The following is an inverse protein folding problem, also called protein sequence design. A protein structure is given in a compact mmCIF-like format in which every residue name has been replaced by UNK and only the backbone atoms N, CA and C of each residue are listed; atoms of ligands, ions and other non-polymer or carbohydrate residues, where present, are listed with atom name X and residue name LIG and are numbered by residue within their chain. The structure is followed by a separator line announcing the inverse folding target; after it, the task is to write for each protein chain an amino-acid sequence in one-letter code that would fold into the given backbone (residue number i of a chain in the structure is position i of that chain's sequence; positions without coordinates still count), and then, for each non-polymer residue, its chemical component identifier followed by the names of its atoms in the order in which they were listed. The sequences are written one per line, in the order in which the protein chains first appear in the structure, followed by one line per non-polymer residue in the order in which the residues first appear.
data_IF_245580656437
#
_entry.id   IF_245580656437
#
_cell.length_a   1.000
_cell.length_b   1.000
_cell.length_c   1.000
_cell.angle_alpha   90.00
_cell.angle_beta   90.00
_cell.angle_gamma   90.00
#
_symmetry.space_group_name_H-M   'P 1'
#
loop_
_entity.id
_entity.type
_entity.pdbx_description
1 polymer ?
#
# COMPACT_ATOMS: atom_id res chain seq x y z
N UNK A 1 13.95 7.84 7.41
CA UNK A 1 12.68 7.77 7.61
C UNK A 1 13.32 7.55 5.57
N UNK A 2 12.24 6.13 4.68
CA UNK A 2 12.94 5.99 3.71
C UNK A 2 11.45 6.34 3.15
N UNK A 3 11.17 7.14 1.84
CA UNK A 3 10.50 7.15 0.48
C UNK A 3 10.81 5.66 -0.09
N UNK A 4 9.56 5.07 -0.96
CA UNK A 4 9.33 4.40 -1.45
C UNK A 4 8.87 3.98 -2.50
N UNK A 5 8.90 4.37 -3.41
CA UNK A 5 8.16 4.99 -5.25
C UNK A 5 7.87 3.53 -5.90
N UNK A 6 6.84 3.42 -6.41
CA UNK A 6 6.39 1.98 -7.04
C UNK A 6 5.71 2.58 -8.08
N UNK A 7 5.81 1.56 -9.41
CA UNK A 7 4.86 1.33 -10.33
C UNK A 7 4.78 0.34 -10.78
N UNK A 8 3.21 -0.06 -11.03
CA UNK A 8 2.93 -1.62 -11.75
C UNK A 8 2.39 -1.07 -12.88
N UNK A 9 2.73 -1.60 -14.12
CA UNK A 9 1.60 -1.58 -15.65
C UNK A 9 1.08 -2.94 -15.49
N UNK A 10 -0.04 -2.74 -16.05
CA UNK A 10 -0.97 -3.85 -15.96
C UNK A 10 -1.15 -3.98 -17.60
N UNK A 11 -1.41 -5.03 -18.30
CA UNK A 11 -1.97 -5.10 -19.42
C UNK A 11 -2.27 -6.02 -20.05
N UNK A 12 -3.63 -6.47 -20.29
CA UNK A 12 -4.24 -7.54 -21.05
C UNK A 12 -5.70 -7.30 -22.01
N UNK A 13 -5.23 -7.44 -22.92
CA UNK A 13 -5.66 -7.43 -24.51
C UNK A 13 -5.74 -5.98 -24.59
N UNK A 14 -6.86 -5.39 -24.87
CA UNK A 14 -6.99 -3.73 -25.13
C UNK A 14 -7.00 -2.90 -23.46
N UNK A 15 -7.48 -3.54 -22.40
CA UNK A 15 -6.90 -2.75 -21.26
C UNK A 15 -5.61 -2.56 -20.52
N UNK A 16 -5.16 -1.32 -21.19
CA UNK A 16 -3.71 -1.18 -19.93
C UNK A 16 -4.33 0.16 -19.02
N UNK A 17 -3.55 -0.83 -17.57
CA UNK A 17 -4.13 0.17 -16.39
C UNK A 17 -2.69 0.40 -15.71
N UNK A 18 -2.12 1.63 -15.41
CA UNK A 18 -1.01 1.89 -14.95
C UNK A 18 -1.65 2.41 -13.07
N UNK A 19 -0.73 1.75 -12.50
CA UNK A 19 -0.73 1.90 -10.95
C UNK A 19 0.37 2.35 -10.43
N UNK A 20 0.21 3.36 -9.40
CA UNK A 20 1.77 4.44 -9.56
C UNK A 20 1.46 4.82 -8.02
N UNK A 21 2.57 4.21 -7.13
CA UNK A 21 2.18 4.40 -5.95
C UNK A 21 3.47 5.01 -4.85
N UNK A 22 3.37 5.18 -3.76
CA UNK A 22 4.27 5.59 -3.04
C UNK A 22 3.83 5.17 -1.49
N UNK A 23 5.06 4.73 -1.04
CA UNK A 23 5.01 4.32 0.86
C UNK A 23 6.37 5.24 1.49
N UNK A 24 5.53 5.35 2.51
CA UNK A 24 6.63 6.54 3.48
C UNK A 24 6.99 5.31 4.67
N UNK A 25 8.13 5.13 5.03
CA UNK A 25 8.17 3.87 6.18
C UNK A 25 9.11 4.90 7.18
N UNK A 26 8.70 4.89 8.19
CA UNK A 26 9.04 5.67 9.38
C UNK A 26 10.15 4.80 10.28
N UNK A 27 10.96 5.65 11.29
CA UNK A 27 12.07 5.22 11.98
C UNK A 27 11.39 4.21 13.14
N UNK A 28 9.98 3.98 13.40
CA UNK A 28 8.91 3.26 14.18
C UNK A 28 8.56 1.97 13.82
N UNK A 29 8.90 1.84 11.80
CA UNK A 29 8.29 0.88 11.54
C UNK A 29 6.64 0.72 11.45
N UNK A 30 6.70 2.03 11.36
CA UNK A 30 5.15 2.45 10.29
C UNK A 30 4.90 2.96 8.91
N UNK A 31 4.32 2.62 8.30
CA UNK A 31 3.89 2.71 6.86
C UNK A 31 2.82 3.70 6.94
N UNK A 32 2.83 4.38 5.86
CA UNK A 32 1.87 5.62 5.57
C UNK A 32 2.27 5.31 3.69
N UNK A 33 1.25 5.08 2.95
CA UNK A 33 1.24 4.84 1.64
C UNK A 33 -0.05 5.31 0.93
N UNK A 34 0.13 6.13 -0.29
CA UNK A 34 -1.19 6.50 -1.53
C UNK A 34 -0.32 5.24 -2.89
N UNK A 35 -1.59 5.28 -3.34
CA UNK A 35 -1.55 4.99 -4.78
C UNK A 35 -2.54 4.86 -5.49
N UNK A 36 -2.34 5.02 -6.75
CA UNK A 36 -3.27 6.03 -7.67
C UNK A 36 -3.28 5.17 -8.99
N UNK A 37 -4.33 4.52 -9.79
CA UNK A 37 -4.89 3.34 -10.36
C UNK A 37 -5.65 4.54 -11.57
N UNK A 38 -4.67 4.86 -12.69
CA UNK A 38 -5.18 6.24 -13.62
C UNK A 38 -6.28 6.21 -13.99
N UNK A 39 -7.26 5.02 -14.27
CA UNK A 39 -8.38 5.19 -14.92
C UNK A 39 -9.73 4.50 -13.63
N UNK A 40 -9.37 4.06 -11.98
CA UNK A 40 -10.10 3.67 -11.16
C UNK A 40 -9.80 3.87 -10.16
N UNK A 41 -9.21 4.33 -9.32
CA UNK A 41 -9.17 4.48 -7.86
C UNK A 41 -7.82 5.27 -7.40
N UNK A 42 -8.43 5.65 -6.21
CA UNK A 42 -7.22 5.95 -5.19
C UNK A 42 -7.11 5.15 -3.82
N UNK A 43 -5.83 4.63 -3.07
CA UNK A 43 -5.69 3.79 -2.30
C UNK A 43 -5.00 4.36 -1.28
N UNK A 44 -5.30 5.03 -0.23
CA UNK A 44 -4.71 4.68 1.12
C UNK A 44 -4.17 3.72 1.84
N UNK A 45 -3.17 3.92 2.31
CA UNK A 45 -2.59 2.90 3.23
C UNK A 45 -1.75 3.11 4.40
N UNK A 46 -1.98 2.72 5.95
CA UNK A 46 -1.89 2.88 6.88
C UNK A 46 -1.69 1.47 7.75
N UNK A 47 -0.38 1.32 8.25
CA UNK A 47 -0.02 0.42 9.55
C UNK A 47 1.46 0.31 9.61
N UNK A 48 1.80 -0.30 10.77
CA UNK A 48 3.66 -0.73 10.44
C UNK A 48 3.52 -2.19 11.27
N UNK A 49 4.69 -2.38 11.57
CA UNK A 49 5.22 -3.50 12.34
C UNK A 49 5.49 -3.73 13.88
N UNK A 50 4.43 -4.74 13.98
CA UNK A 50 4.35 -5.56 15.50
C UNK A 50 5.22 -6.48 16.05
N UNK A 51 6.44 -6.86 16.00
CA UNK A 51 7.15 -7.86 16.23
C UNK A 51 7.37 -8.25 14.82
N UNK A 52 6.99 -9.16 14.58
CA UNK A 52 7.11 -10.09 13.56
C UNK A 52 5.84 -10.06 12.39
N UNK A 53 4.65 -9.16 13.08
CA UNK A 53 3.79 -9.45 12.18
C UNK A 53 3.67 -7.90 11.53
N UNK A 54 3.51 -7.51 10.68
CA UNK A 54 2.95 -6.57 9.44
C UNK A 54 1.51 -6.37 9.25
N UNK A 55 1.01 -5.22 9.81
CA UNK A 55 -0.95 -4.74 9.88
C UNK A 55 -0.61 -3.75 9.45
N UNK A 56 -1.89 -3.61 7.85
CA UNK A 56 -2.28 -2.45 7.23
C UNK A 56 -3.47 -2.58 7.01
N UNK A 57 -3.61 -1.23 6.87
CA UNK A 57 -5.42 -0.89 6.33
C UNK A 57 -4.97 -0.31 5.59
N UNK A 58 -5.73 -0.87 4.15
CA UNK A 58 -5.92 0.19 3.22
C UNK A 58 -7.41 0.70 2.66
N UNK A 59 -7.80 1.73 2.72
CA UNK A 59 -8.76 2.17 1.88
C UNK A 59 -8.85 2.41 0.62
N UNK A 60 -9.20 1.69 -0.58
CA UNK A 60 -9.53 2.08 -1.61
C UNK A 60 -10.74 3.34 -2.20
N UNK A 61 -10.71 4.06 -2.48
CA UNK A 61 -11.95 5.16 -3.09
C UNK A 61 -11.86 5.35 -5.07
N UNK A 62 -12.71 4.50 -5.11
CA UNK A 62 -12.87 4.49 -6.66
C UNK A 62 -13.51 5.44 -6.82
N UNK A 63 -13.28 5.76 -8.80
CA UNK A 63 -13.66 7.15 -8.66
C UNK A 63 -14.98 7.24 -9.93
N UNK A 64 -15.70 5.37 -10.28
CA UNK A 64 -16.05 5.27 -11.19
C UNK A 64 -17.53 5.59 -10.42
N UNK A 65 -18.83 6.18 -11.58
CA UNK A 65 -20.46 6.56 -11.39
C UNK A 65 -21.10 5.61 -10.95
N UNK A 66 -20.32 3.88 -10.74
CA UNK A 66 -21.34 3.16 -10.62
C UNK A 66 -21.67 2.86 -8.90
N UNK A 67 -20.65 3.90 -8.44
CA UNK A 67 -20.98 4.14 -6.85
C UNK A 67 -21.59 4.67 -6.12
N UNK A 68 -22.94 4.60 -7.27
CA UNK A 68 -24.66 4.63 -5.80
C UNK A 68 -24.53 4.01 -4.57
N UNK A 69 -23.98 3.11 -4.62
CA UNK A 69 -24.22 2.20 -2.53
C UNK A 69 -23.10 2.13 -2.13
N UNK A 70 -21.74 2.03 -2.86
CA UNK A 70 -20.25 2.16 -2.00
C UNK A 70 -19.74 2.74 -1.65
N UNK A 71 -19.63 3.49 -0.41
CA UNK A 71 -18.52 4.45 -0.16
C UNK A 71 -16.61 4.80 -0.61
N UNK A 72 -16.38 3.18 -0.86
CA UNK A 72 -15.31 2.58 -0.69
C UNK A 72 -14.80 1.20 -0.56
N UNK A 73 -13.94 0.40 -0.22
CA UNK A 73 -13.63 -0.77 0.32
C UNK A 73 -12.88 -0.45 1.40
N UNK A 74 -12.36 -1.46 2.72
CA UNK A 74 -12.10 -1.36 3.57
C UNK A 74 -10.85 -2.85 3.42
N UNK A 75 -9.63 -2.64 3.49
CA UNK A 75 -9.06 -3.75 3.50
C UNK A 75 -7.96 -4.06 4.47
N UNK A 76 -8.17 -5.07 5.68
CA UNK A 76 -6.96 -5.39 6.35
C UNK A 76 -6.21 -6.24 6.09
N UNK A 77 -5.01 -5.80 5.80
CA UNK A 77 -3.83 -7.37 5.66
C UNK A 77 -2.89 -7.38 7.08
N UNK A 78 -2.63 -8.60 6.88
CA UNK A 78 -1.87 -9.03 8.07
C UNK A 78 -0.89 -10.21 7.58
N UNK A 79 0.15 -10.07 7.57
CA UNK A 79 1.33 -10.87 6.96
C UNK A 79 2.37 -11.08 8.77
N UNK A 80 2.93 -12.35 8.91
CA UNK A 80 3.57 -12.72 9.21
C UNK A 80 4.85 -13.41 9.02
N UNK A 81 5.94 -12.66 9.28
CA UNK A 81 7.17 -12.92 8.77
C UNK A 81 7.88 -13.70 9.91
N UNK A 82 8.62 -14.90 9.18
CA UNK A 82 9.37 -15.97 9.96
C UNK A 82 10.87 -15.24 10.76
N UNK A 83 11.67 -14.11 9.84
CA UNK A 83 12.54 -13.29 10.06
C UNK A 83 11.90 -11.91 9.87
N UNK A 84 11.97 -11.22 10.71
CA UNK A 84 11.89 -9.49 9.99
C UNK A 84 12.79 -8.53 9.64
N UNK A 85 13.52 -9.41 8.60
CA UNK A 85 14.79 -8.09 7.48
C UNK A 85 14.01 -6.86 7.37
N UNK A 86 12.74 -6.11 7.25
CA UNK A 86 12.94 -5.23 7.28
C UNK A 86 12.81 -4.17 8.49
N UNK A 87 12.71 -4.86 9.75
CA UNK A 87 12.99 -4.20 11.00
C UNK A 87 13.99 -4.01 11.07
N UNK A 88 15.30 -5.06 10.51
CA UNK A 88 16.89 -4.95 10.61
C UNK A 88 17.57 -3.86 10.07
N UNK A 89 16.94 -4.10 8.75
CA UNK A 89 17.31 -2.71 7.66
C UNK A 89 16.76 -1.31 8.33
N UNK A 90 15.82 -1.29 8.65
CA UNK A 90 15.26 -0.15 9.24
C UNK A 90 16.12 0.39 10.70
N UNK A 91 16.45 -0.49 11.40
CA UNK A 91 17.01 -0.02 12.42
C UNK A 91 18.49 -0.13 12.67
N UNK A 92 19.25 -0.64 11.30
CA UNK A 92 20.66 -0.15 11.12
C UNK A 92 20.51 -0.03 9.51
N UNK A 93 20.76 1.58 9.10
CA UNK A 93 20.79 2.20 8.04
C UNK A 93 22.12 2.46 7.65
N UNK A 94 22.77 1.73 7.78
CA UNK A 94 24.27 1.82 7.58
C UNK A 94 24.62 0.29 7.16
#
# INVERSE_FOLDING_TARGET
AMIEPSFLLKSAGQNTQLDIGMNYHTRISMILGASLRTSSSVIFKLGGFVGNYLILYAYEWGFSSINKYSFGTHELVITCHYKNVFRQKMKNPY
#
